data_IF_037140310202
#
_entry.id   IF_037140310202
#
_cell.length_a   1.000
_cell.length_b   1.000
_cell.length_c   1.000
_cell.angle_alpha   90.00
_cell.angle_beta   90.00
_cell.angle_gamma   90.00
#
_symmetry.space_group_name_H-M   'P 1'
#
loop_
_entity.id
_entity.type
_entity.pdbx_description
1 polymer ?
#
# COMPACT_ATOMS: atom_id res chain seq x y z
N UNK A 1 -13.52 8.17 8.16
CA UNK A 1 -12.71 8.75 9.16
C UNK A 1 -11.60 10.04 9.41
N UNK A 2 -11.40 10.33 10.42
CA UNK A 2 -10.84 11.31 10.82
C UNK A 2 -9.20 10.74 11.93
N UNK A 3 -8.15 11.35 11.98
CA UNK A 3 -7.35 10.96 13.29
C UNK A 3 -6.56 12.55 13.41
N UNK A 4 -6.49 12.67 14.37
CA UNK A 4 -5.61 13.88 15.12
C UNK A 4 -5.21 13.53 16.17
N UNK A 5 -3.63 13.59 16.16
CA UNK A 5 -2.45 13.32 17.63
C UNK A 5 -2.61 14.07 18.27
N UNK A 6 -3.13 15.43 18.72
CA UNK A 6 -3.55 15.97 20.32
C UNK A 6 -4.75 17.28 19.29
N UNK A 7 -5.68 17.88 20.56
CA UNK A 7 -6.64 18.56 20.06
C UNK A 7 -6.35 20.04 19.39
N UNK A 8 -4.74 20.64 19.48
CA UNK A 8 -4.19 21.65 18.76
C UNK A 8 -3.70 21.27 17.18
N UNK A 9 -3.54 19.83 16.88
CA UNK A 9 -2.22 19.00 15.78
C UNK A 9 -3.62 19.42 14.69
N UNK A 10 -2.64 19.04 13.17
CA UNK A 10 -3.30 19.05 12.59
C UNK A 10 -4.01 17.68 11.80
N UNK A 11 -4.72 17.65 11.09
CA UNK A 11 -4.82 16.34 11.04
C UNK A 11 -4.23 15.37 10.20
N UNK A 12 -3.48 13.95 10.70
CA UNK A 12 -3.16 12.89 10.35
C UNK A 12 -3.76 12.34 9.03
N UNK A 13 -5.32 11.95 9.50
CA UNK A 13 -5.85 11.84 8.07
C UNK A 13 -7.44 12.83 8.64
N UNK A 14 -7.96 12.96 7.46
CA UNK A 14 -9.04 13.30 7.00
C UNK A 14 -9.94 13.26 5.99
N UNK A 15 -11.44 12.86 6.59
CA UNK A 15 -12.58 12.69 5.19
C UNK A 15 -11.94 11.42 4.67
N UNK A 16 -11.20 10.16 4.91
CA UNK A 16 -11.03 9.00 4.81
C UNK A 16 -11.91 8.05 4.82
N UNK A 17 -12.65 8.26 3.31
CA UNK A 17 -13.44 6.76 3.18
C UNK A 17 -13.10 5.78 2.02
N UNK A 18 -13.15 4.69 2.30
CA UNK A 18 -12.32 4.09 1.15
C UNK A 18 -13.12 2.21 1.74
N UNK A 19 -13.30 1.13 0.88
CA UNK A 19 -12.82 -0.33 1.22
C UNK A 19 -11.75 -0.93 0.28
N UNK A 20 -11.31 -1.84 1.29
CA UNK A 20 -9.99 -2.96 0.31
C UNK A 20 -10.94 -4.28 0.58
N UNK A 21 -10.38 -4.77 -0.91
CA UNK A 21 -10.95 -6.09 -1.14
C UNK A 21 -10.22 -7.29 0.18
N UNK A 22 -10.82 -7.89 0.14
CA UNK A 22 -10.41 -9.41 0.94
C UNK A 22 -9.91 -10.23 -0.02
N UNK A 23 -8.82 -10.83 0.62
CA UNK A 23 -7.93 -11.81 -0.23
C UNK A 23 -7.08 -11.26 -1.07
N UNK A 24 -6.51 -9.95 -0.97
CA UNK A 24 -5.57 -9.38 -2.01
C UNK A 24 -4.68 -8.81 -1.83
N UNK A 25 -3.59 -8.14 -2.44
CA UNK A 25 -2.69 -7.37 -2.00
C UNK A 25 -2.72 -6.05 -2.74
N UNK A 26 -2.75 -5.24 -1.90
CA UNK A 26 -3.06 -3.88 -1.73
C UNK A 26 -1.77 -2.71 -1.27
N UNK A 27 -1.50 -1.86 -2.44
CA UNK A 27 -0.73 -0.93 -2.30
C UNK A 27 -1.30 -0.13 -1.47
N UNK A 28 -0.61 0.70 -0.17
CA UNK A 28 -0.94 1.88 -0.04
C UNK A 28 0.24 2.93 -0.20
N UNK A 29 0.31 3.87 -0.79
CA UNK A 29 0.88 5.21 -1.81
C UNK A 29 1.04 6.21 -1.08
N UNK A 30 1.83 7.07 -1.18
CA UNK A 30 1.79 8.21 -0.91
C UNK A 30 3.46 9.16 -0.49
N UNK A 31 3.76 10.01 0.04
CA UNK A 31 5.22 10.65 0.10
C UNK A 31 4.89 10.50 1.61
N UNK A 32 6.08 10.90 2.57
CA UNK A 32 6.59 10.35 3.86
C UNK A 32 6.09 11.92 4.62
N UNK A 33 4.92 11.05 5.75
CA UNK A 33 4.31 12.26 6.31
C UNK A 33 2.74 12.01 5.92
N UNK A 34 2.20 11.08 4.77
CA UNK A 34 1.10 11.23 4.21
C UNK A 34 -0.29 11.15 4.98
N UNK A 35 0.56 9.95 5.95
CA UNK A 35 -0.56 9.48 7.02
C UNK A 35 -0.86 8.02 6.72
N UNK A 36 0.59 6.99 6.23
CA UNK A 36 0.35 5.55 5.52
C UNK A 36 0.34 4.85 7.10
N UNK A 37 1.24 5.51 8.13
CA UNK A 37 1.62 4.34 8.90
C UNK A 37 0.51 4.37 10.13
N UNK A 38 0.17 5.93 10.09
CA UNK A 38 -1.29 6.31 11.10
C UNK A 38 -2.19 5.14 10.36
N UNK A 39 -3.03 5.14 9.40
CA UNK A 39 -3.71 4.16 8.44
C UNK A 39 -3.34 2.62 9.08
N UNK A 40 -2.25 2.47 9.44
CA UNK A 40 -1.90 1.52 9.02
C UNK A 40 -2.17 0.68 10.83
N UNK A 41 -2.10 1.67 11.52
CA UNK A 41 -1.96 1.78 12.64
C UNK A 41 -3.31 1.70 13.48
N UNK A 42 -4.58 2.65 12.90
CA UNK A 42 -5.76 2.58 12.99
C UNK A 42 -6.31 0.91 12.40
N UNK A 43 -6.04 0.27 11.12
CA UNK A 43 -6.48 -1.05 10.89
C UNK A 43 -5.97 -2.11 11.91
N UNK A 44 -4.71 -1.79 12.41
CA UNK A 44 -3.93 -2.82 13.94
C UNK A 44 -4.81 -2.56 14.70
N UNK A 45 -5.49 -1.86 14.85
CA UNK A 45 -6.89 -1.23 16.32
C UNK A 45 -5.35 -0.79 16.95
N UNK A 46 -3.98 -0.13 16.78
CA UNK A 46 -3.30 0.40 17.53
C UNK A 46 -3.43 1.84 17.80
N UNK A 47 -4.36 2.72 16.94
CA UNK A 47 -4.87 3.62 17.15
C UNK A 47 -6.39 3.73 17.25
N UNK A 48 -6.78 4.92 17.26
CA UNK A 48 -8.38 4.91 17.58
C UNK A 48 -9.19 6.26 16.59
N UNK A 49 -9.62 5.83 15.87
CA UNK A 49 -9.92 7.15 14.96
C UNK A 49 -10.77 8.33 15.76
N UNK A 50 -10.74 9.93 15.76
CA UNK A 50 -11.17 11.07 16.51
C UNK A 50 -12.63 11.11 15.41
N UNK A 51 -12.52 10.86 14.26
CA UNK A 51 -13.97 10.86 13.72
C UNK A 51 -14.51 9.64 12.79
N UNK A 52 -15.68 9.30 13.06
CA UNK A 52 -15.77 8.09 12.24
C UNK A 52 -15.80 6.84 12.48
N UNK A 53 -15.48 5.70 11.77
CA UNK A 53 -14.72 4.40 12.22
C UNK A 53 -14.11 3.77 11.15
N UNK A 54 -13.44 3.07 11.72
CA UNK A 54 -13.08 1.84 10.73
C UNK A 54 -13.69 0.41 11.10
N UNK A 55 -13.81 -0.59 10.03
CA UNK A 55 -14.02 -2.12 9.75
C UNK A 55 -12.56 -2.86 9.84
N UNK A 56 -12.18 -3.43 10.23
CA UNK A 56 -10.67 -4.47 10.48
C UNK A 56 -10.94 -5.34 10.96
N UNK A 57 -10.46 -7.04 10.57
CA UNK A 57 -10.50 -8.26 11.34
C UNK A 57 -9.70 -7.49 12.99
N UNK A 58 -10.10 -8.56 13.78
CA UNK A 58 -9.95 -8.31 15.34
C UNK A 58 -8.21 -8.54 15.46
N UNK A 59 -8.03 -7.72 16.21
CA UNK A 59 -6.31 -7.84 16.62
C UNK A 59 -5.46 -9.55 16.31
N UNK A 60 -6.50 -10.60 16.86
CA UNK A 60 -5.94 -12.07 17.16
C UNK A 60 -5.69 -12.44 15.64
N UNK A 61 -6.76 -11.74 14.61
CA UNK A 61 -6.59 -12.17 13.08
C UNK A 61 -6.14 -10.79 12.55
N UNK A 62 -5.17 -10.06 13.30
CA UNK A 62 -4.63 -9.06 11.92
C UNK A 62 -3.39 -9.08 12.55
N UNK A 63 -1.68 -8.96 12.03
CA UNK A 63 -0.49 -8.93 12.10
C UNK A 63 -0.18 -7.36 11.63
N UNK A 64 0.84 -6.64 12.13
CA UNK A 64 1.54 -5.74 11.84
C UNK A 64 2.94 -5.45 12.02
N UNK A 65 3.80 -5.12 10.59
CA UNK A 65 4.56 -5.03 11.12
C UNK A 65 5.06 -3.49 10.93
N UNK A 66 5.53 -2.68 11.67
CA UNK A 66 5.96 -1.46 11.62
C UNK A 66 7.00 -1.02 11.02
N UNK A 67 7.05 0.13 10.93
CA UNK A 67 8.66 0.02 10.07
C UNK A 67 10.22 0.12 11.07
N UNK A 68 9.59 0.61 12.46
CA UNK A 68 11.05 0.53 13.44
C UNK A 68 10.87 -1.14 13.77
N UNK A 69 10.16 -1.92 13.10
CA UNK A 69 10.60 -3.32 13.43
C UNK A 69 10.26 -4.18 14.97
N UNK A 70 10.19 -3.44 15.70
CA UNK A 70 10.55 -3.46 17.18
C UNK A 70 10.30 -5.05 17.47
N UNK A 71 11.80 -5.78 17.88
CA UNK A 71 12.03 -6.96 17.72
C UNK A 71 12.84 -6.24 19.19
N UNK A 72 12.80 -8.00 20.35
CA UNK A 72 13.53 -7.80 21.35
C UNK A 72 15.25 -7.91 20.99
N UNK A 73 16.08 -7.27 21.44
CA UNK A 73 17.62 -7.20 20.95
C UNK A 73 18.19 -8.32 21.39
N UNK A 74 17.74 -8.83 22.34
CA UNK A 74 18.63 -9.80 23.90
C UNK A 74 18.13 -11.01 23.04
N UNK A 75 16.75 -11.44 22.21
CA UNK A 75 16.61 -12.85 21.91
C UNK A 75 17.42 -13.22 20.93
N UNK A 76 17.68 -14.75 20.70
CA UNK A 76 17.64 -14.96 19.66
C UNK A 76 16.59 -15.05 18.86
N UNK A 77 16.89 -15.59 17.21
CA UNK A 77 15.42 -15.65 15.81
C UNK A 77 15.00 -16.80 16.88
N UNK A 78 15.46 -18.15 17.26
CA UNK A 78 14.61 -18.84 17.37
C UNK A 78 13.44 -19.22 18.60
N UNK A 79 14.14 -18.00 19.65
CA UNK A 79 13.76 -18.09 21.25
C UNK A 79 12.58 -16.27 20.61
N UNK A 80 12.68 -16.13 19.33
CA UNK A 80 12.05 -15.35 19.22
C UNK A 80 10.46 -15.74 18.36
N UNK A 81 10.73 -16.34 17.54
CA UNK A 81 9.64 -17.54 17.35
C UNK A 81 8.97 -18.07 18.20
N UNK A 82 9.82 -18.65 19.08
CA UNK A 82 9.02 -19.33 20.13
C UNK A 82 7.78 -18.42 21.15
N UNK A 83 8.25 -17.02 21.35
CA UNK A 83 7.79 -15.96 21.98
C UNK A 83 6.41 -15.98 20.89
N UNK A 84 6.73 -15.68 19.88
CA UNK A 84 6.03 -15.45 18.44
C UNK A 84 4.76 -16.79 19.15
N UNK A 85 5.03 -17.99 18.60
CA UNK A 85 3.87 -19.33 19.08
C UNK A 85 3.08 -19.68 20.47
N UNK A 86 3.75 -19.08 21.55
CA UNK A 86 3.51 -18.66 22.84
C UNK A 86 2.28 -17.76 22.96
N UNK A 87 3.06 -16.60 22.63
CA UNK A 87 1.56 -15.61 22.22
C UNK A 87 0.70 -15.84 21.55
N UNK A 88 0.37 -16.68 20.65
CA UNK A 88 -0.33 -17.05 19.50
C UNK A 88 -0.95 -18.64 19.67
N UNK A 89 -1.79 -18.92 21.25
CA UNK A 89 -2.01 -20.69 20.64
C UNK A 89 -2.83 -20.72 20.18
N UNK A 90 -2.65 -21.71 19.48
CA UNK A 90 -3.88 -22.23 18.38
C UNK A 90 -4.13 -21.90 17.62
N UNK A 91 -2.70 -20.65 17.14
CA UNK A 91 -3.15 -19.81 15.60
C UNK A 91 -2.08 -20.68 14.95
N UNK A 92 -0.46 -20.39 15.67
CA UNK A 92 0.63 -20.33 15.16
C UNK A 92 1.54 -21.34 14.44
N UNK A 93 1.21 -20.68 12.98
CA UNK A 93 2.13 -22.12 11.90
C UNK A 93 3.55 -21.76 11.97
N UNK A 94 4.32 -22.71 12.47
CA UNK A 94 5.69 -22.96 12.32
C UNK A 94 5.95 -23.26 11.28
N UNK A 95 5.27 -23.74 10.13
CA UNK A 95 6.19 -24.48 8.90
C UNK A 95 6.66 -22.70 8.33
N UNK A 96 5.08 -21.55 8.20
CA UNK A 96 5.24 -20.58 7.12
C UNK A 96 6.60 -19.35 8.41
N UNK A 97 6.31 -19.33 9.55
CA UNK A 97 7.59 -18.73 10.11
C UNK A 97 8.63 -19.74 9.81
N UNK A 98 9.34 -20.75 9.57
CA UNK A 98 10.51 -21.25 9.53
C UNK A 98 10.93 -20.98 8.08
N UNK A 99 10.15 -21.33 7.02
CA UNK A 99 9.99 -21.13 5.83
C UNK A 99 10.71 -20.02 5.78
N UNK A 100 9.94 -18.78 6.13
CA UNK A 100 10.62 -17.28 6.13
C UNK A 100 12.00 -17.19 6.56
N UNK A 101 12.52 -17.67 7.68
CA UNK A 101 13.79 -18.06 8.20
C UNK A 101 14.80 -18.33 7.59
N UNK A 102 14.58 -19.38 6.68
CA UNK A 102 15.44 -20.74 6.20
C UNK A 102 15.51 -20.14 4.68
N UNK A 103 14.63 -19.29 3.97
CA UNK A 103 14.53 -18.54 3.07
C UNK A 103 15.72 -16.98 3.19
N UNK A 104 15.46 -17.09 4.23
CA UNK A 104 16.61 -15.82 4.65
C UNK A 104 18.17 -15.73 5.01
N UNK A 105 17.96 -17.84 4.91
CA UNK A 105 19.36 -17.96 5.35
C UNK A 105 20.00 -17.74 6.80
N UNK A 106 18.67 -17.39 7.51
CA UNK A 106 19.49 -16.93 9.21
C UNK A 106 19.26 -18.18 10.00
N UNK A 107 20.66 -17.40 10.81
CA UNK A 107 20.99 -18.34 12.11
C UNK A 107 20.24 -18.32 13.35
N UNK A 108 18.76 -19.49 13.43
CA UNK A 108 18.44 -19.69 14.62
C UNK A 108 18.88 -19.05 15.73
N UNK A 109 20.18 -19.57 16.11
CA UNK A 109 21.05 -18.84 17.45
C UNK A 109 21.49 -17.73 17.16
N UNK A 110 21.72 -17.04 16.38
CA UNK A 110 22.14 -15.87 16.00
C UNK A 110 21.03 -14.66 17.00
N UNK A 111 21.74 -13.40 17.74
CA UNK A 111 20.59 -12.71 18.67
C UNK A 111 20.36 -11.23 17.61
N UNK A 112 19.30 -11.11 18.00
CA UNK A 112 18.55 -10.53 17.06
C UNK A 112 19.25 -8.43 17.02
N UNK A 113 19.73 -8.38 17.81
CA UNK A 113 20.90 -7.01 17.83
C UNK A 113 22.08 -7.47 16.97
N UNK A 114 22.36 -8.61 16.51
CA UNK A 114 23.92 -8.73 16.08
C UNK A 114 23.05 -9.24 14.25
N UNK A 115 21.98 -8.74 13.88
CA UNK A 115 20.93 -9.03 12.40
C UNK A 115 20.99 -7.54 11.97
N UNK A 116 21.51 -7.54 10.44
CA UNK A 116 21.06 -6.69 9.62
C UNK A 116 19.38 -6.11 9.36
N UNK A 117 19.32 -4.87 9.09
CA UNK A 117 18.03 -4.12 8.75
C UNK A 117 17.32 -5.30 8.11
N UNK A 118 17.77 -5.80 6.99
CA UNK A 118 16.97 -6.65 5.71
C UNK A 118 16.89 -7.88 7.09
N UNK A 119 17.84 -8.94 7.83
CA UNK A 119 17.28 -9.64 8.07
C UNK A 119 16.28 -9.41 9.12
N UNK A 120 16.78 -8.55 9.93
CA UNK A 120 15.57 -8.04 11.18
C UNK A 120 13.86 -7.91 10.36
N UNK A 121 13.69 -7.95 9.56
CA UNK A 121 12.88 -7.73 8.34
C UNK A 121 12.20 -8.91 8.41
N UNK A 122 13.08 -9.99 7.96
CA UNK A 122 12.54 -11.20 7.73
C UNK A 122 12.02 -11.91 8.72
N UNK A 123 12.56 -11.76 10.07
CA UNK A 123 12.60 -12.29 11.59
C UNK A 123 11.07 -11.65 12.04
N UNK A 124 10.80 -10.31 11.44
CA UNK A 124 9.71 -9.64 11.82
C UNK A 124 8.27 -10.14 11.03
N UNK A 125 8.93 -10.09 9.71
CA UNK A 125 7.97 -11.03 8.45
C UNK A 125 7.56 -12.50 8.92
N UNK A 126 8.69 -13.72 9.45
CA UNK A 126 8.15 -14.73 10.56
C UNK A 126 7.45 -14.80 11.39
N UNK A 127 7.50 -13.35 12.48
CA UNK A 127 5.70 -13.69 13.44
C UNK A 127 5.24 -13.06 12.52
N UNK A 128 4.84 -12.37 11.91
CA UNK A 128 3.89 -12.00 11.56
C UNK A 128 2.76 -12.61 10.77
N UNK A 129 3.15 -13.34 9.43
CA UNK A 129 3.05 -14.99 9.00
C UNK A 129 2.85 -16.17 9.79
N UNK A 130 3.30 -16.31 10.47
CA UNK A 130 3.68 -17.50 11.82
C UNK A 130 2.40 -17.19 12.25
N UNK A 131 1.95 -16.06 12.43
CA UNK A 131 0.34 -16.23 13.21
C UNK A 131 -0.84 -16.26 12.77
N UNK A 132 -0.47 -16.50 11.17
CA UNK A 132 -1.58 -16.97 10.11
C UNK A 132 -2.66 -16.25 10.18
N UNK A 133 -2.58 -14.65 10.16
CA UNK A 133 -3.55 -13.18 10.20
C UNK A 133 -4.47 -13.17 8.64
N UNK A 134 -5.46 -12.86 9.28
CA UNK A 134 -6.49 -12.38 8.10
C UNK A 134 -6.27 -11.24 7.15
N UNK A 135 -5.56 -10.40 8.23
CA UNK A 135 -5.23 -9.05 7.64
C UNK A 135 -3.97 -8.77 7.90
N UNK A 136 -2.71 -8.64 6.84
CA UNK A 136 -1.40 -8.20 7.19
C UNK A 136 -1.22 -7.14 7.02
N UNK A 137 -0.67 -6.31 7.39
CA UNK A 137 -0.31 -5.12 7.54
C UNK A 137 1.08 -4.74 7.98
N UNK A 138 1.75 -3.59 6.60
CA UNK A 138 3.26 -4.19 6.11
C UNK A 138 3.56 -2.30 6.42
N UNK A 139 4.33 -1.82 7.35
CA UNK A 139 4.49 -0.25 6.98
C UNK A 139 6.14 -0.59 6.48
N UNK A 140 6.48 0.13 5.10
CA UNK A 140 7.43 -0.22 4.19
C UNK A 140 8.49 -0.92 4.30
N UNK A 141 7.57 -2.45 4.36
CA UNK A 141 8.65 -3.74 4.34
C UNK A 141 9.99 -3.62 3.69
N UNK A 142 9.67 -3.06 2.75
CA UNK A 142 11.14 -2.86 1.50
C UNK A 142 12.27 -2.34 1.72
N UNK A 143 11.96 -1.11 2.57
CA UNK A 143 12.74 -0.27 2.86
C UNK A 143 14.36 -0.53 2.91
N UNK A 144 14.71 -1.95 3.80
CA UNK A 144 16.07 -2.69 4.43
C UNK A 144 16.15 -3.63 3.50
N UNK A 145 15.97 -3.84 2.06
CA UNK A 145 16.21 -5.22 1.37
C UNK A 145 16.90 -4.59 0.08
N UNK A 146 17.73 -5.66 -0.58
CA UNK A 146 17.97 -5.16 -1.70
C UNK A 146 17.39 -5.70 -2.75
N UNK A 147 17.48 -5.38 -4.34
CA UNK A 147 16.39 -5.88 -4.89
C UNK A 147 15.89 -7.49 -5.14
N UNK A 148 17.13 -7.95 -4.96
CA UNK A 148 16.64 -9.63 -5.34
C UNK A 148 15.69 -10.39 -3.51
N UNK A 149 15.76 -9.28 -2.58
CA UNK A 149 15.63 -9.75 -1.44
C UNK A 149 14.25 -9.18 -1.15
N UNK A 150 13.61 -8.19 -2.00
CA UNK A 150 12.30 -7.64 -1.86
C UNK A 150 11.46 -8.31 -3.28
N UNK A 151 12.34 -9.28 -4.21
CA UNK A 151 11.73 -9.70 -5.12
C UNK A 151 10.96 -11.04 -4.85
N UNK A 152 12.23 -11.54 -3.76
CA UNK A 152 11.65 -12.95 -2.92
C UNK A 152 10.80 -13.06 -2.48
N UNK A 153 10.03 -11.44 -1.57
CA UNK A 153 9.85 -11.82 -0.05
C UNK A 153 8.30 -11.27 -0.43
N UNK A 154 8.38 -10.34 -2.09
CA UNK A 154 7.08 -9.89 -2.74
C UNK A 154 6.60 -11.61 -2.94
N UNK A 155 7.21 -12.32 -3.72
CA UNK A 155 6.80 -13.31 -4.21
C UNK A 155 6.34 -14.60 -3.26
N UNK A 156 6.85 -15.06 -1.26
CA UNK A 156 6.62 -15.07 -0.05
C UNK A 156 5.34 -14.80 0.22
N UNK A 157 5.13 -13.39 -0.07
CA UNK A 157 3.82 -12.86 0.65
C UNK A 157 2.33 -12.96 -0.63
N UNK A 158 2.71 -12.82 -2.14
CA UNK A 158 1.69 -13.40 -2.64
C UNK A 158 1.31 -14.75 -2.50
N UNK A 159 2.14 -15.52 -2.21
CA UNK A 159 1.91 -17.22 -2.29
C UNK A 159 1.36 -17.34 -0.57
N UNK A 160 1.60 -16.49 0.36
CA UNK A 160 0.92 -16.51 1.57
C UNK A 160 -0.65 -15.88 1.29
N UNK A 161 -0.69 -15.16 0.34
CA UNK A 161 -2.12 -14.50 -0.17
C UNK A 161 -2.86 -15.45 -0.33
N UNK A 162 -2.33 -16.13 -1.39
CA UNK A 162 -3.05 -17.04 -2.77
C UNK A 162 -3.37 -18.37 -1.63
N UNK A 163 -2.79 -18.65 -0.67
CA UNK A 163 -2.95 -20.10 -0.58
C UNK A 163 -3.44 -19.69 1.16
N UNK A 164 -3.36 -19.37 2.02
CA UNK A 164 -4.38 -18.95 3.14
C UNK A 164 -5.10 -17.70 2.55
N UNK A 165 -5.62 -17.18 2.29
CA UNK A 165 -6.30 -15.89 1.65
C UNK A 165 -6.17 -14.85 2.84
N UNK A 166 -5.31 -14.72 2.67
CA UNK A 166 -4.04 -13.44 3.60
C UNK A 166 -5.06 -11.88 2.87
N UNK A 167 -5.36 -11.35 3.18
CA UNK A 167 -5.58 -9.79 3.16
C UNK A 167 -4.06 -9.35 3.19
N UNK A 168 -3.36 -8.52 2.27
CA UNK A 168 -2.08 -7.76 3.03
C UNK A 168 -2.38 -6.56 2.51
N UNK A 169 -1.71 -5.47 3.26
CA UNK A 169 -2.24 -3.41 3.02
C UNK A 169 -0.41 -3.28 3.61
N UNK A 170 -0.23 -3.02 1.96
CA UNK A 170 1.58 -3.07 1.88
C UNK A 170 1.80 -1.48 2.20
N UNK A 171 2.73 -0.34 2.70
CA UNK A 171 2.99 0.81 2.21
C UNK A 171 3.97 1.00 1.45
N UNK A 172 3.93 1.86 0.56
CA UNK A 172 5.59 1.81 -0.33
C UNK A 172 5.45 3.36 -0.45
N UNK A 173 6.75 4.38 -0.47
CA UNK A 173 7.39 5.63 -1.25
C UNK A 173 7.67 5.03 -3.02
N UNK A 174 7.93 3.66 -3.11
CA UNK A 174 8.78 3.80 -4.08
C UNK A 174 7.22 2.83 -5.29
N UNK A 175 7.22 3.26 -6.07
CA UNK A 175 6.15 2.62 -6.75
C UNK A 175 6.31 1.80 -7.94
N UNK A 176 7.91 1.42 -8.57
CA UNK A 176 8.60 -0.01 -9.16
C UNK A 176 8.13 -0.65 -8.24
N UNK A 177 8.25 -0.67 -6.68
CA UNK A 177 8.14 -2.04 -6.08
C UNK A 177 6.93 -3.07 -5.65
N UNK A 178 5.73 -1.89 -6.36
CA UNK A 178 4.13 -2.54 -6.28
C UNK A 178 3.83 -3.00 -7.86
N UNK A 179 4.49 -2.27 -8.89
CA UNK A 179 3.99 -2.35 -10.27
C UNK A 179 4.08 -4.20 -10.56
N UNK A 180 2.80 -4.69 -10.85
CA UNK A 180 2.68 -5.82 -11.17
C UNK A 180 2.41 -6.85 -9.95
N UNK A 181 2.47 -6.59 -8.69
CA UNK A 181 2.91 -7.09 -6.99
C UNK A 181 1.07 -6.74 -6.52
N UNK A 182 0.65 -6.28 -7.42
CA UNK A 182 -0.75 -5.44 -6.45
C UNK A 182 -1.64 -5.65 -7.03
N UNK A 183 -3.24 -5.95 -6.31
CA UNK A 183 -4.23 -5.65 -6.93
C UNK A 183 -4.91 -4.71 -6.94
N UNK A 184 -4.77 -4.03 -5.88
CA UNK A 184 -5.56 -2.77 -5.57
C UNK A 184 -4.02 -1.67 -4.98
N UNK A 185 -5.12 -0.12 -5.49
CA UNK A 185 -4.22 1.00 -5.26
C UNK A 185 -4.48 1.68 -4.36
N UNK A 186 -4.07 2.14 -3.19
CA UNK A 186 -4.65 3.54 -2.19
C UNK A 186 -3.94 4.52 -2.70
N UNK A 187 -3.63 5.68 -2.41
CA UNK A 187 -2.98 6.88 -2.78
C UNK A 187 -3.38 8.05 -1.57
N UNK A 188 -2.44 8.00 -0.68
CA UNK A 188 -2.87 8.80 0.36
C UNK A 188 -1.57 9.95 0.54
N UNK A 189 -2.47 11.34 0.07
CA UNK A 189 -0.96 12.52 -0.09
C UNK A 189 -2.63 13.88 1.15
N UNK A 190 -1.41 14.24 2.19
CA UNK A 190 -1.77 15.24 2.73
C UNK A 190 -3.14 14.99 3.71
N UNK A 191 -3.12 13.74 4.38
CA UNK A 191 -4.01 13.15 5.24
C UNK A 191 -5.40 12.91 4.53
N UNK A 192 -5.40 12.54 2.82
CA UNK A 192 -6.42 12.52 2.29
C UNK A 192 -6.46 11.16 1.32
N UNK A 193 -7.88 10.19 1.34
CA UNK A 193 -7.35 9.32 0.11
C UNK A 193 -7.70 10.08 -1.32
N UNK A 194 -6.23 10.59 -2.25
CA UNK A 194 -6.37 10.82 -3.50
C UNK A 194 -7.07 9.52 -4.78
N UNK A 195 -6.75 8.15 -4.40
CA UNK A 195 -7.18 7.21 -5.53
C UNK A 195 -7.04 6.11 -4.62
N UNK A 196 -8.32 5.80 -4.95
CA UNK A 196 -8.84 4.65 -4.13
C UNK A 196 -9.14 3.56 -5.54
N UNK A 197 -8.46 1.62 -5.73
CA UNK A 197 -9.30 1.17 -6.96
C UNK A 197 -8.61 -0.17 -7.48
N UNK A 198 -8.55 -0.82 -7.89
CA UNK A 198 -7.98 -1.72 -8.49
C UNK A 198 -6.94 -1.29 -9.70
N UNK A 199 -5.80 -1.58 -9.36
CA UNK A 199 -4.63 -0.73 -10.43
C UNK A 199 -5.15 -0.91 -11.63
N UNK A 200 -5.60 -2.27 -12.14
CA UNK A 200 -5.69 -1.73 -13.67
C UNK A 200 -7.21 -0.77 -14.41
N UNK A 201 -7.93 -1.01 -13.50
CA UNK A 201 -9.13 0.10 -13.38
C UNK A 201 -8.78 1.71 -13.23
N UNK A 202 -8.12 2.04 -12.17
CA UNK A 202 -7.68 3.02 -11.72
C UNK A 202 -6.88 3.40 -12.97
N UNK A 203 -5.48 2.54 -13.48
CA UNK A 203 -5.06 3.26 -15.05
C UNK A 203 -5.80 3.40 -16.33
N UNK A 204 -6.78 2.15 -16.81
CA UNK A 204 -7.38 2.31 -17.49
C UNK A 204 -8.69 3.60 -17.50
N UNK A 205 -8.86 4.35 -16.46
CA UNK A 205 -9.90 5.39 -16.09
C UNK A 205 -9.02 6.73 -16.66
N UNK A 206 -8.07 6.44 -16.88
CA UNK A 206 -6.91 8.06 -17.21
C UNK A 206 -6.19 7.48 -18.42
N UNK A 207 -5.57 8.96 -19.22
CA UNK A 207 -4.52 8.94 -20.73
C UNK A 207 -3.70 10.11 -20.66
N UNK A 208 -2.94 9.54 -21.05
CA UNK A 208 -1.79 11.07 -21.39
C UNK A 208 -2.40 11.33 -22.63
N UNK A 209 -2.25 12.23 -22.81
CA UNK A 209 -2.89 13.16 -23.91
C UNK A 209 -1.75 14.12 -24.42
N UNK A 210 -1.20 14.20 -26.13
CA UNK A 210 -0.32 15.02 -26.29
C UNK A 210 -0.57 16.03 -27.64
N UNK A 211 -0.49 16.65 -27.91
CA UNK A 211 -0.83 17.79 -28.77
C UNK A 211 -0.50 19.51 -29.04
N UNK A 212 -1.42 20.00 -29.61
CA UNK A 212 -0.91 21.69 -29.78
C UNK A 212 -1.30 22.51 -28.45
N UNK A 213 -0.35 22.84 -27.79
CA UNK A 213 -0.76 23.90 -26.80
C UNK A 213 -1.91 24.84 -26.91
N UNK A 214 -2.26 25.25 -28.28
CA UNK A 214 -3.39 25.92 -28.62
C UNK A 214 -4.82 25.26 -28.68
N UNK A 215 -4.62 23.90 -28.37
CA UNK A 215 -5.83 23.01 -28.31
C UNK A 215 -6.50 23.16 -26.63
N UNK A 216 -5.45 23.24 -26.14
CA UNK A 216 -5.97 23.22 -24.36
C UNK A 216 -7.19 23.41 -23.77
N UNK A 217 -7.86 24.42 -24.63
CA UNK A 217 -9.19 24.72 -24.43
C UNK A 217 -10.04 23.28 -24.99
N UNK A 218 -10.03 22.67 -25.93
CA UNK A 218 -10.76 21.45 -25.76
C UNK A 218 -10.83 20.32 -24.92
N UNK A 219 -9.83 20.21 -23.70
CA UNK A 219 -9.80 19.29 -22.74
C UNK A 219 -10.89 19.68 -21.55
N UNK A 220 -11.55 21.07 -21.91
CA UNK A 220 -11.92 21.07 -21.19
C UNK A 220 -13.21 20.50 -20.02
N UNK A 221 -13.85 19.91 -21.29
CA UNK A 221 -15.04 18.36 -20.71
C UNK A 221 -14.26 17.57 -20.16
N UNK A 222 -12.94 17.46 -20.34
CA UNK A 222 -12.50 16.35 -19.49
C UNK A 222 -11.74 16.33 -17.98
N UNK A 223 -12.06 15.19 -17.17
CA UNK A 223 -11.01 15.61 -15.29
C UNK A 223 -9.42 16.32 -16.15
N UNK A 224 -8.84 16.88 -16.56
CA UNK A 224 -7.49 16.88 -16.44
C UNK A 224 -6.92 16.98 -14.92
N UNK A 225 -5.88 16.11 -14.78
CA UNK A 225 -5.20 15.62 -13.28
C UNK A 225 -3.71 16.99 -13.15
N UNK A 226 -3.26 16.62 -14.33
CA UNK A 226 -1.80 17.21 -14.55
C UNK A 226 -2.16 18.21 -15.89
N UNK A 227 -1.66 19.24 -16.37
CA UNK A 227 -0.90 19.66 -17.70
C UNK A 227 0.27 20.24 -17.49
N UNK A 228 1.08 19.86 -18.85
CA UNK A 228 2.44 20.85 -18.71
C UNK A 228 2.53 21.13 -20.76
N UNK A 229 3.00 22.08 -20.29
CA UNK A 229 3.40 23.03 -21.83
C UNK A 229 4.42 23.03 -21.89
N UNK A 230 5.24 22.53 -22.75
CA UNK A 230 6.81 23.20 -23.75
C UNK A 230 6.78 23.50 -24.74
N UNK A 231 6.97 24.62 -25.00
CA UNK A 231 7.12 24.99 -26.19
C UNK A 231 5.44 25.22 -26.87
N UNK A 232 5.52 24.55 -28.03
CA UNK A 232 3.87 24.19 -28.60
C UNK A 232 3.61 23.08 -27.88
N UNK A 233 4.15 21.74 -27.37
CA UNK A 233 3.44 21.29 -27.22
C UNK A 233 2.90 21.05 -25.72
N UNK A 234 1.64 20.71 -25.37
CA UNK A 234 0.96 20.64 -24.55
C UNK A 234 0.76 18.61 -24.40
N UNK A 235 0.91 18.35 -23.03
CA UNK A 235 0.92 16.76 -22.33
C UNK A 235 -0.23 17.15 -20.83
N UNK A 236 -0.79 16.20 -20.64
CA UNK A 236 -1.45 16.04 -19.80
C UNK A 236 -1.88 14.40 -19.31
N UNK A 237 -1.93 14.38 -18.26
CA UNK A 237 -3.32 13.47 -17.32
C UNK A 237 -4.49 13.65 -17.55
N UNK A 238 -5.59 13.24 -18.04
CA UNK A 238 -6.64 13.37 -17.66
C UNK A 238 -7.68 11.99 -17.61
N UNK A 239 -8.80 12.44 -17.27
CA UNK A 239 -9.42 11.21 -17.04
C UNK A 239 -10.70 11.83 -18.13
N UNK A 240 -10.71 10.94 -19.38
CA UNK A 240 -11.77 11.37 -20.40
C UNK A 240 -13.22 11.21 -19.92
N UNK A 241 -14.21 12.13 -20.49
CA UNK A 241 -15.58 12.35 -20.36
C UNK A 241 -15.82 12.26 -21.38
N UNK A 242 -15.95 11.40 -22.13
CA UNK A 242 -16.44 11.18 -23.40
C UNK A 242 -14.93 10.82 -24.30
N UNK A 243 -15.54 10.81 -25.78
CA UNK A 243 -14.18 10.49 -26.97
C UNK A 243 -13.39 12.10 -27.27
N UNK A 244 -12.14 11.70 -27.15
CA UNK A 244 -11.10 12.65 -27.52
C UNK A 244 -11.33 12.80 -28.97
N UNK A 245 -11.15 13.85 -29.79
CA UNK A 245 -10.33 13.92 -30.96
C UNK A 245 -9.10 13.81 -31.08
N UNK A 246 -8.95 12.25 -32.04
CA UNK A 246 -7.56 11.71 -32.48
C UNK A 246 -7.02 12.80 -33.44
N UNK A 247 -7.37 13.39 -34.72
CA UNK A 247 -6.71 14.42 -35.19
C UNK A 247 -6.03 15.03 -34.48
N UNK A 248 -6.19 15.67 -33.13
CA UNK A 248 -5.83 17.10 -32.57
C UNK A 248 -4.77 15.80 -31.66
N UNK A 249 -5.40 14.99 -30.86
CA UNK A 249 -4.89 14.66 -29.54
C UNK A 249 -4.24 13.19 -29.57
N UNK A 250 -2.94 13.04 -29.45
CA UNK A 250 -2.31 11.72 -29.63
C UNK A 250 -2.52 11.30 -28.24
N UNK A 251 -3.08 9.92 -27.91
CA UNK A 251 -3.42 9.33 -26.38
C UNK A 251 -2.80 8.09 -26.26
N UNK A 252 -2.32 7.94 -24.74
CA UNK A 252 -1.65 6.89 -24.44
C UNK A 252 -2.26 6.34 -23.36
N UNK A 253 -1.85 5.18 -22.79
CA UNK A 253 -2.24 4.78 -21.36
C UNK A 253 -0.97 5.17 -20.53
N UNK A 254 -1.21 5.83 -19.42
CA UNK A 254 -0.08 5.95 -17.81
C UNK A 254 0.56 4.53 -17.67
N UNK A 255 1.66 5.07 -17.69
CA UNK A 255 2.20 3.73 -16.41
C UNK A 255 1.81 4.16 -14.94
N UNK A 256 1.84 3.37 -13.84
CA UNK A 256 1.36 3.43 -12.66
C UNK A 256 2.21 4.42 -12.14
N UNK A 257 3.48 4.71 -12.24
CA UNK A 257 4.24 5.86 -11.72
C UNK A 257 3.66 7.19 -12.44
N UNK A 258 3.74 7.39 -13.46
CA UNK A 258 3.43 8.22 -14.63
C UNK A 258 2.18 9.05 -13.60
N UNK A 259 0.50 7.88 -13.87
CA UNK A 259 -0.27 8.57 -13.04
C UNK A 259 -0.15 9.10 -11.64
N UNK A 260 0.42 8.25 -11.01
CA UNK A 260 0.52 8.22 -9.62
C UNK A 260 1.57 10.02 -8.91
N UNK A 261 2.48 10.19 -9.95
CA UNK A 261 3.54 11.43 -9.41
C UNK A 261 2.79 12.50 -10.26
N UNK A 262 1.65 12.12 -11.35
CA UNK A 262 0.84 13.65 -12.07
C UNK A 262 -0.26 13.92 -10.49
N UNK A 263 -0.97 12.89 -10.10
CA UNK A 263 -1.93 13.30 -8.88
C UNK A 263 -1.15 13.66 -7.84
N UNK A 264 0.17 13.28 -7.14
CA UNK A 264 0.96 13.92 -6.46
C UNK A 264 1.99 15.40 -6.33
N UNK A 265 1.94 15.80 -7.73
CA UNK A 265 1.69 16.94 -8.05
C UNK A 265 0.81 18.09 -8.30
N UNK A 266 -0.33 17.70 -8.75
CA UNK A 266 -1.31 18.23 -8.49
C UNK A 266 -2.52 17.85 -7.48
N UNK A 267 -1.91 18.01 -6.11
CA UNK A 267 -3.12 18.35 -4.99
C UNK A 267 -4.59 18.56 -5.29
N UNK A 268 -5.05 19.21 -5.85
CA UNK A 268 -6.15 20.04 -6.08
C UNK A 268 -7.18 19.03 -7.08
N UNK A 269 -5.99 18.04 -8.20
CA UNK A 269 -6.97 17.43 -8.80
C UNK A 269 -8.15 16.47 -8.27
N UNK A 270 -9.10 15.99 -8.71
CA UNK A 270 -10.36 15.54 -8.20
C UNK A 270 -10.00 14.28 -7.54
N UNK A 271 -10.14 13.78 -6.29
CA UNK A 271 -10.50 12.19 -6.03
C UNK A 271 -10.92 11.15 -6.61
N UNK A 272 -10.25 9.92 -7.07
CA UNK A 272 -11.12 8.96 -7.24
C UNK A 272 -11.19 7.82 -6.75
N UNK A 273 -12.67 7.19 -6.70
CA UNK A 273 -12.55 6.02 -6.28
C UNK A 273 -13.13 5.14 -6.98
N UNK A 274 -12.20 4.02 -7.58
CA UNK A 274 -12.99 3.11 -8.34
C UNK A 274 -13.54 2.11 -7.99
N UNK A 275 -15.07 1.59 -7.45
CA UNK A 275 -15.42 0.79 -6.71
C UNK A 275 -14.88 -0.58 -7.51
N UNK A 276 -15.08 -1.85 -7.04
CA UNK A 276 -14.58 -3.18 -7.55
C UNK A 276 -16.02 -3.71 -8.53
N UNK A 277 -15.47 -3.73 -9.80
CA UNK A 277 -16.54 -4.19 -10.73
C UNK A 277 -17.63 -5.39 -9.75
N UNK A 278 -18.48 -5.14 -9.90
CA UNK A 278 -19.48 -6.61 -9.00
C UNK A 278 -18.80 -7.64 -8.82
N UNK A 279 -18.42 -8.03 -7.40
CA UNK A 279 -18.50 -9.43 -6.98
C UNK A 279 -17.48 -9.32 -5.86
N UNK A 280 -18.20 -9.56 -4.71
CA UNK A 280 -17.43 -9.63 -3.26
C UNK A 280 -16.96 -8.69 -2.45
N UNK A 281 -18.06 -7.19 -2.40
CA UNK A 281 -17.92 -6.82 -1.06
C UNK A 281 -18.55 -7.28 -0.20
N UNK A 282 -17.58 -7.76 0.97
CA UNK A 282 -17.83 -8.29 2.20
C UNK A 282 -18.27 -7.00 3.14
N UNK A 283 -19.50 -6.99 2.92
CA UNK A 283 -20.01 -5.95 3.94
C UNK A 283 -19.61 -6.77 5.23
N UNK A 284 -18.69 -6.44 6.38
CA UNK A 284 -18.39 -6.75 7.39
C UNK A 284 -19.32 -5.91 8.56
#
# INVERSE_FOLDING_TARGET
>A
MGVRYSRRGGWALRDCSFGLPAHRVCALVGPNGAGKSTLLALAAGLLRPTEGAISAPPREETAYVGQDKPLYPQLTVDETLRMGRELNPGRWDAKSAARIVQEGGLDGGARIRSLSGGQRTRVALALALGKRPRLLLLDEPMADLDPLARHRLMGALMADAAENGTSVVMSSHIVAELEGACDHLLLVDGGRVRLSGPVDDVVAAHRLISGPATALADLAPHTVVESRTTGRLLTALARPNGPLDTDTWQTAHPSLEELLLAHLRSPDAPALAVGPRSAEAVRA
#
